data_IF_986188627818
#
_entry.id   IF_986188627818
#
_cell.length_a   1.000
_cell.length_b   1.000
_cell.length_c   1.000
_cell.angle_alpha   90.00
_cell.angle_beta   90.00
_cell.angle_gamma   90.00
#
_symmetry.space_group_name_H-M   'P 1'
#
loop_
_entity.id
_entity.type
_entity.pdbx_description
1 polymer ?
#
# COMPACT_ATOMS: atom_id res chain seq x y z
N UNK A 1 -3.09 -21.41 5.96
CA UNK A 1 -1.91 -21.00 5.37
C UNK A 1 -2.21 -19.45 6.12
N UNK A 2 -0.99 -18.52 6.19
CA UNK A 2 -1.81 -16.76 6.25
C UNK A 2 -1.83 -16.29 4.90
N UNK A 3 -2.91 -15.76 4.77
CA UNK A 3 -3.09 -15.19 3.68
C UNK A 3 -2.68 -13.90 3.83
N UNK A 4 -1.65 -13.73 2.74
CA UNK A 4 -1.19 -12.46 2.33
C UNK A 4 -1.88 -11.63 1.42
N UNK A 5 -1.69 -10.32 1.15
CA UNK A 5 -2.21 -9.64 0.38
C UNK A 5 -1.30 -8.81 -0.28
N UNK A 6 -0.96 -8.84 -1.28
CA UNK A 6 -0.15 -7.87 -2.03
C UNK A 6 -0.45 -6.44 -2.84
N UNK A 7 0.06 -5.56 -2.83
CA UNK A 7 -0.54 -3.89 -3.13
C UNK A 7 0.24 -3.58 -4.07
N UNK A 8 0.62 -2.95 -5.18
CA UNK A 8 1.27 -2.19 -6.37
C UNK A 8 0.38 -0.48 -6.25
N UNK A 9 1.24 0.48 -5.58
CA UNK A 9 0.84 1.96 -5.31
C UNK A 9 1.68 2.35 -6.31
N UNK A 10 0.80 3.23 -7.53
CA UNK A 10 1.47 4.41 -7.90
C UNK A 10 1.01 5.54 -7.67
N UNK A 11 1.70 6.35 -7.12
CA UNK A 11 1.93 7.86 -6.74
C UNK A 11 2.46 8.54 -7.64
N UNK A 12 1.85 10.09 -7.81
CA UNK A 12 2.01 10.99 -8.67
C UNK A 12 1.64 12.42 -7.34
N UNK A 13 2.45 13.33 -6.95
CA UNK A 13 2.55 14.54 -6.64
C UNK A 13 3.55 15.40 -6.50
N UNK A 14 4.23 16.20 -5.46
CA UNK A 14 5.18 17.05 -5.06
C UNK A 14 6.41 16.65 -4.22
N UNK A 15 7.02 16.60 -5.35
CA UNK A 15 8.35 15.28 -4.59
C UNK A 15 8.81 15.40 -3.62
N UNK A 16 8.51 16.75 -2.86
CA UNK A 16 8.87 16.75 -1.41
C UNK A 16 8.13 15.89 -0.65
N UNK A 17 6.92 15.54 -0.89
CA UNK A 17 5.91 14.93 -0.37
C UNK A 17 6.15 13.36 -0.53
N UNK A 18 6.23 13.30 -1.60
CA UNK A 18 6.83 11.77 -1.86
C UNK A 18 7.84 11.38 -1.22
N UNK A 19 9.02 12.16 -0.73
CA UNK A 19 10.62 12.16 -0.20
C UNK A 19 9.79 12.31 1.27
N UNK A 20 9.02 13.02 1.78
CA UNK A 20 8.29 12.63 2.85
C UNK A 20 7.61 11.70 3.51
N UNK A 21 6.66 10.80 2.77
CA UNK A 21 5.94 9.80 2.79
C UNK A 21 7.03 8.61 3.11
N UNK A 22 8.16 8.63 2.12
CA UNK A 22 9.16 7.84 1.97
C UNK A 22 10.05 7.53 3.30
N UNK A 23 10.45 8.65 3.36
CA UNK A 23 11.52 9.16 4.99
C UNK A 23 10.60 9.06 6.26
N UNK A 24 9.50 9.24 6.26
CA UNK A 24 8.77 9.29 7.24
C UNK A 24 7.89 7.80 7.72
N UNK A 25 7.74 7.19 6.44
CA UNK A 25 6.56 5.77 6.55
C UNK A 25 7.18 4.76 6.61
N UNK A 26 8.71 4.68 5.51
CA UNK A 26 9.47 3.78 5.26
C UNK A 26 10.46 3.33 6.23
N UNK A 27 10.92 2.62 6.57
CA UNK A 27 11.96 1.68 7.94
C UNK A 27 12.78 0.53 6.67
N UNK A 28 13.78 0.35 7.52
CA UNK A 28 14.51 -1.06 7.31
C UNK A 28 14.51 -1.55 8.30
N UNK A 29 14.41 -2.94 8.47
CA UNK A 29 14.49 -4.12 9.16
C UNK A 29 16.27 -4.20 9.27
N UNK A 30 16.01 -5.31 10.21
CA UNK A 30 17.53 -5.96 10.76
C UNK A 30 18.05 -6.89 9.37
N UNK A 31 17.44 -6.83 8.70
CA UNK A 31 18.16 -8.03 7.59
C UNK A 31 18.20 -7.16 6.65
N UNK A 32 17.84 -5.48 6.56
CA UNK A 32 18.34 -4.47 5.24
C UNK A 32 16.95 -4.73 4.18
N UNK A 33 15.80 -5.49 4.52
CA UNK A 33 14.81 -5.07 3.92
C UNK A 33 13.92 -3.66 4.49
N UNK A 34 12.74 -2.76 3.67
CA UNK A 34 12.33 -2.42 3.83
C UNK A 34 10.80 -2.43 4.23
N UNK A 35 9.83 -2.13 5.44
CA UNK A 35 8.78 -1.82 5.22
C UNK A 35 7.79 -0.42 5.49
N UNK A 36 6.76 -0.20 5.32
CA UNK A 36 5.59 0.41 5.38
C UNK A 36 5.78 0.60 7.49
N UNK A 37 5.75 1.64 8.07
CA UNK A 37 5.25 1.22 9.46
C UNK A 37 4.13 2.38 9.92
N UNK A 38 3.28 0.97 10.14
CA UNK A 38 1.59 1.06 10.86
C UNK A 38 1.09 2.66 11.47
N UNK A 39 2.54 2.22 12.09
CA UNK A 39 2.59 2.90 13.70
C UNK A 39 2.52 4.34 13.16
N UNK A 40 3.39 4.73 12.44
CA UNK A 40 3.64 6.05 12.18
C UNK A 40 2.79 7.08 11.44
N UNK A 41 1.67 6.11 10.60
CA UNK A 41 0.35 6.38 10.18
C UNK A 41 -0.63 6.52 11.15
N UNK A 42 -1.24 5.02 11.62
CA UNK A 42 -2.59 4.89 12.89
C UNK A 42 -1.80 4.46 14.03
N UNK A 43 -1.07 5.41 15.01
CA UNK A 43 -0.07 4.43 16.52
C UNK A 43 -1.24 3.86 16.95
N UNK A 44 -0.96 2.88 17.48
CA UNK A 44 -1.57 1.56 18.22
C UNK A 44 -0.64 0.95 19.19
N UNK A 45 -1.30 0.44 20.28
CA UNK A 45 -0.48 0.06 21.71
C UNK A 45 0.13 -1.34 21.22
N UNK A 46 -0.83 -2.08 20.23
CA UNK A 46 -0.29 -3.55 19.59
C UNK A 46 -0.57 -3.35 18.37
N UNK A 47 -0.49 -4.51 17.43
CA UNK A 47 -1.21 -4.52 16.07
C UNK A 47 -2.65 -4.85 16.10
N UNK A 48 -3.29 -4.01 15.13
CA UNK A 48 -4.73 -4.17 15.51
C UNK A 48 -5.71 -4.13 14.47
N UNK A 49 -5.81 -4.84 14.13
CA UNK A 49 -6.92 -5.61 12.30
C UNK A 49 -7.86 -4.45 12.64
N UNK A 50 -8.63 -4.50 13.29
CA UNK A 50 -9.95 -3.52 13.41
C UNK A 50 -9.66 -2.10 13.22
N UNK A 51 -8.25 -1.64 13.51
CA UNK A 51 -7.44 -0.48 13.04
C UNK A 51 -7.25 -0.10 11.46
N UNK A 52 -5.86 -0.92 11.53
CA UNK A 52 -4.89 -1.45 10.59
C UNK A 52 -6.06 -1.44 9.30
N UNK A 53 -6.89 -2.73 9.40
CA UNK A 53 -7.38 -3.46 8.33
C UNK A 53 -6.60 -4.53 8.11
N UNK A 54 -5.56 -4.75 8.64
CA UNK A 54 -4.66 -5.87 8.67
C UNK A 54 -4.09 -6.49 9.72
N UNK A 55 -3.71 -7.74 10.32
CA UNK A 55 -2.57 -8.22 11.49
C UNK A 55 -1.02 -7.54 11.24
N UNK A 56 -0.78 -7.11 10.18
CA UNK A 56 0.61 -6.44 10.19
C UNK A 56 1.05 -5.19 9.53
N UNK A 57 1.62 -4.97 9.51
CA UNK A 57 2.53 -3.98 9.06
C UNK A 57 2.53 -4.00 7.45
N UNK A 58 3.04 -3.18 6.70
CA UNK A 58 3.40 -3.46 4.99
C UNK A 58 4.34 -3.49 5.27
N UNK A 59 5.05 -5.23 5.07
CA UNK A 59 6.66 -5.99 4.70
C UNK A 59 7.03 -5.66 3.32
N UNK A 60 8.18 -6.10 3.17
CA UNK A 60 8.49 -6.21 1.72
C UNK A 60 8.08 -5.16 0.61
N UNK A 61 8.42 -4.08 1.39
CA UNK A 61 8.42 -2.95 0.73
C UNK A 61 9.42 -2.90 -0.66
N UNK A 62 8.99 -2.76 -1.59
CA UNK A 62 10.39 -2.20 -2.86
C UNK A 62 9.74 -1.20 -3.64
N UNK A 63 10.51 -0.26 -4.28
CA UNK A 63 10.20 0.69 -5.12
C UNK A 63 10.55 -0.27 -6.51
N UNK A 64 9.21 -0.24 -7.60
CA UNK A 64 9.63 -0.85 -8.76
C UNK A 64 9.76 0.36 -9.46
N UNK A 65 10.04 1.51 -9.74
CA UNK A 65 9.69 2.63 -10.17
C UNK A 65 10.34 4.58 -9.39
N UNK A 66 11.04 5.62 -9.78
CA UNK A 66 11.22 6.94 -9.38
C UNK A 66 11.32 7.18 -10.09
N UNK A 67 10.98 8.67 -10.42
CA UNK A 67 11.14 9.98 -10.93
C UNK A 67 10.62 11.11 -10.57
N UNK A 68 10.91 12.62 -10.74
CA UNK A 68 10.88 13.12 -9.67
C UNK A 68 9.08 14.18 -10.05
N UNK A 69 8.82 13.69 -8.76
CA UNK A 69 7.20 13.67 -8.74
C UNK A 69 6.03 12.25 -8.84
N UNK A 70 7.03 11.52 -9.34
CA UNK A 70 6.36 9.80 -9.40
C UNK A 70 7.06 9.00 -8.37
N UNK A 71 6.35 8.15 -7.84
CA UNK A 71 6.65 6.81 -7.12
C UNK A 71 6.14 5.83 -6.74
N UNK A 72 6.15 4.08 -7.81
CA UNK A 72 5.68 3.41 -7.59
C UNK A 72 6.32 1.93 -7.03
N UNK A 73 6.07 1.34 -6.20
CA UNK A 73 6.09 0.37 -4.85
C UNK A 73 5.10 -0.44 -4.72
N UNK A 74 5.56 -1.65 -4.12
CA UNK A 74 4.75 -2.47 -3.33
C UNK A 74 5.18 -2.87 -2.37
N UNK A 75 4.39 -3.81 -1.38
CA UNK A 75 4.27 -4.33 -0.36
C UNK A 75 3.10 -5.18 -0.62
N UNK A 76 3.62 -5.67 1.08
CA UNK A 76 2.56 -6.78 0.97
C UNK A 76 1.99 -6.96 3.00
N UNK A 77 0.87 -7.32 2.99
CA UNK A 77 0.36 -7.44 4.92
C UNK A 77 -0.49 -8.32 4.79
N UNK A 78 -0.29 -9.19 5.85
CA UNK A 78 -0.88 -11.04 6.49
C UNK A 78 -2.32 -10.06 6.63
N UNK A 79 -3.31 -10.54 6.11
CA UNK A 79 -4.64 -10.53 5.99
C UNK A 79 -5.67 -8.94 6.23
N UNK A 80 -6.31 -8.80 5.15
CA UNK A 80 -7.29 -7.69 4.83
C UNK A 80 -6.22 -6.88 4.64
N UNK A 81 -7.49 -5.53 4.16
CA UNK A 81 -6.68 -4.75 3.03
C UNK A 81 -5.79 -3.69 3.12
N UNK A 82 -5.50 -3.26 4.39
CA UNK A 82 -5.08 -2.45 5.04
C UNK A 82 -5.62 -1.19 4.74
N UNK A 83 -7.08 -0.93 4.04
CA UNK A 83 -7.74 0.37 3.73
C UNK A 83 -8.01 1.73 4.25
N UNK A 84 -7.75 1.50 6.14
CA UNK A 84 -7.59 2.40 6.91
C UNK A 84 -6.25 3.07 6.78
N UNK A 85 -5.08 2.49 6.67
CA UNK A 85 -3.73 2.79 6.65
C UNK A 85 -3.94 3.49 4.99
N UNK A 86 -3.92 3.25 3.97
CA UNK A 86 -4.15 3.97 2.30
C UNK A 86 -4.94 5.33 3.01
N UNK A 87 -6.21 5.00 3.50
CA UNK A 87 -7.21 6.29 3.50
C UNK A 87 -6.24 7.23 4.64
N UNK A 88 -5.53 6.68 5.87
CA UNK A 88 -4.77 7.85 6.81
C UNK A 88 -3.07 8.45 5.30
N UNK A 89 -2.39 7.46 4.41
CA UNK A 89 -2.04 8.66 3.53
C UNK A 89 -2.43 9.49 3.05
N UNK A 90 -3.98 9.08 2.51
CA UNK A 90 -4.48 10.32 1.42
C UNK A 90 -4.81 11.24 2.12
N UNK A 91 -5.10 10.88 3.42
CA UNK A 91 -5.83 11.99 4.64
C UNK A 91 -4.00 13.03 4.77
N UNK A 92 -3.23 12.58 4.77
CA UNK A 92 -1.84 13.03 5.09
C UNK A 92 -1.14 13.60 4.38
N UNK A 93 -1.41 13.38 2.60
CA UNK A 93 -0.69 14.13 1.29
C UNK A 93 -1.98 14.09 0.46
N UNK A 94 -2.67 15.17 0.76
CA UNK A 94 -4.17 15.68 0.11
C UNK A 94 -3.29 15.86 -1.51
N UNK A 95 -2.25 16.85 -1.82
CA UNK A 95 -1.94 16.94 -3.06
C UNK A 95 -0.85 15.38 -3.44
N UNK A 96 -1.09 14.54 -3.09
CA UNK A 96 -0.57 13.24 -3.63
C UNK A 96 -2.02 12.79 -4.12
N UNK A 97 -1.39 12.23 -5.13
CA UNK A 97 -2.52 11.33 -6.27
C UNK A 97 -2.13 9.94 -6.42
N UNK A 98 -2.83 8.94 -5.81
CA UNK A 98 -2.65 7.15 -5.98
C UNK A 98 -3.44 6.41 -7.08
N UNK A 99 -2.88 5.77 -7.69
CA UNK A 99 -3.72 4.39 -8.64
C UNK A 99 -3.35 3.27 -7.10
N UNK A 100 -4.23 2.21 -6.98
CA UNK A 100 -3.87 0.94 -6.15
C UNK A 100 -4.75 0.20 -6.75
N UNK A 101 -3.74 -0.97 -6.51
CA UNK A 101 -4.37 -2.43 -6.93
C UNK A 101 -3.69 -3.75 -5.98
N UNK A 102 -4.48 -4.18 -5.82
CA UNK A 102 -4.20 -5.26 -4.11
C UNK A 102 -4.97 -7.02 -4.89
N UNK A 103 -4.36 -7.55 -4.70
CA UNK A 103 -5.03 -9.03 -4.27
C UNK A 103 -4.71 -10.20 -3.00
N UNK A 104 -5.31 -10.90 -2.94
CA UNK A 104 -4.72 -11.87 -1.81
C UNK A 104 -4.22 -13.07 -2.21
N UNK A 105 -3.14 -13.37 -1.61
CA UNK A 105 -2.64 -14.57 -1.68
C UNK A 105 -3.70 -15.87 -1.85
N UNK A 106 -4.00 -16.30 -3.01
CA UNK A 106 -5.18 -17.65 -3.55
C UNK A 106 -6.16 -16.99 -4.14
N UNK A 107 -6.68 -15.84 -4.50
CA UNK A 107 -6.92 -15.37 -5.61
C UNK A 107 -8.28 -15.09 -4.70
N UNK A 108 -8.48 -15.35 -3.75
CA UNK A 108 -9.87 -15.24 -2.81
C UNK A 108 -11.00 -14.12 -3.47
N UNK A 109 -9.89 -12.48 -3.18
CA UNK A 109 -10.37 -11.23 -3.38
C UNK A 109 -9.32 -10.48 -4.27
N UNK A 110 -10.30 -9.34 -4.86
CA UNK A 110 -8.97 -8.38 -5.33
C UNK A 110 -9.65 -7.16 -5.14
N UNK A 111 -8.87 -5.86 -5.21
CA UNK A 111 -9.22 -4.45 -5.37
C UNK A 111 -8.50 -3.72 -5.84
N UNK A 112 -9.46 -2.43 -6.16
CA UNK A 112 -8.63 -1.27 -6.77
C UNK A 112 -9.05 -0.20 -6.44
N UNK A 113 -8.09 1.00 -6.59
CA UNK A 113 -8.35 2.38 -5.65
C UNK A 113 -7.42 3.32 -6.29
N UNK A 114 -8.15 4.32 -6.06
CA UNK A 114 -7.43 5.72 -5.89
C UNK A 114 -7.48 6.78 -4.94
N UNK A 115 -6.36 7.19 -4.76
CA UNK A 115 -6.18 8.34 -3.56
C UNK A 115 -6.19 9.95 -4.94
N UNK A 116 -7.10 10.64 -4.13
CA UNK A 116 -7.09 12.18 -4.72
C UNK A 116 -7.69 13.11 -3.85
N UNK A 117 -7.12 14.45 -4.12
CA UNK A 117 -7.55 15.38 -2.69
C UNK A 117 -7.62 15.10 -1.24
N UNK A 118 -6.89 13.79 -1.05
CA UNK A 118 -6.81 13.82 0.79
C UNK A 118 -7.97 11.99 1.14
N UNK A 119 -8.91 12.00 -0.01
CA UNK A 119 -9.93 10.85 0.18
C UNK A 119 -9.32 9.65 -0.99
N UNK A 120 -9.92 8.36 -0.32
CA UNK A 120 -9.32 7.03 -0.89
C UNK A 120 -11.07 6.71 -1.37
N UNK A 121 -10.84 6.34 -2.58
CA UNK A 121 -11.64 5.37 -3.35
C UNK A 121 -11.17 4.14 -3.15
N UNK A 122 -11.82 3.49 -2.84
CA UNK A 122 -11.43 1.44 -2.59
C UNK A 122 -12.52 0.24 -2.66
N UNK A 123 -12.79 -0.10 -3.59
CA UNK A 123 -13.58 -1.11 -4.00
C UNK A 123 -13.22 -2.40 -4.35
N UNK A 124 -13.81 -3.53 -3.46
CA UNK A 124 -13.61 -5.15 -4.03
C UNK A 124 -14.41 -5.38 -4.74
N UNK A 125 -12.89 -6.32 -5.78
CA UNK A 125 -13.68 -6.70 -6.28
C UNK A 125 -13.58 -8.75 -6.34
N UNK A 126 -14.13 -9.37 -7.60
CA UNK A 126 -13.42 -10.65 -7.88
C UNK A 126 -12.39 -10.22 -8.00
N UNK A 127 -11.79 -11.46 -8.10
CA UNK A 127 -10.40 -11.48 -8.56
C UNK A 127 -10.15 -12.04 -10.43
N UNK A 128 -9.08 -11.04 -10.65
CA UNK A 128 -8.75 -11.57 -12.24
C UNK A 128 -7.28 -11.27 -12.78
N UNK A 129 -7.32 -12.04 -13.95
CA UNK A 129 -6.15 -11.87 -14.73
C UNK A 129 -5.58 -10.69 -14.38
N UNK A 130 -6.82 -9.35 -14.86
CA UNK A 130 -6.00 -8.13 -14.83
C UNK A 130 -5.94 -7.20 -13.88
N UNK A 131 -6.47 -7.97 -12.28
CA UNK A 131 -6.05 -7.08 -11.37
C UNK A 131 -4.54 -7.99 -11.28
N UNK A 132 -4.75 -9.24 -11.11
CA UNK A 132 -2.93 -10.30 -10.93
C UNK A 132 -2.18 -9.27 -12.04
N UNK A 133 -1.86 -8.84 -13.23
CA UNK A 133 -1.04 -8.17 -14.28
C UNK A 133 -0.97 -6.63 -13.32
N UNK A 134 -1.95 -5.93 -12.92
CA UNK A 134 -1.98 -4.82 -12.25
C UNK A 134 -1.08 -4.60 -11.07
N UNK A 135 -1.42 -6.14 -10.09
CA UNK A 135 -0.34 -5.84 -8.36
C UNK A 135 0.88 -6.50 -9.03
N UNK A 136 1.43 -7.05 -10.20
CA UNK A 136 2.47 -8.17 -10.20
C UNK A 136 3.12 -7.58 -11.79
N UNK A 137 2.64 -6.12 -12.30
CA UNK A 137 3.03 -5.54 -13.89
C UNK A 137 3.80 -6.74 -14.76
N UNK A 138 3.23 -8.35 -14.74
CA UNK A 138 3.67 -8.97 -15.74
C UNK A 138 2.10 -9.38 -16.53
N UNK A 139 2.34 -10.18 -17.49
CA UNK A 139 0.90 -11.23 -17.92
C UNK A 139 1.42 -12.16 -17.58
N UNK A 140 -0.16 -12.27 -17.71
CA UNK A 140 -0.38 -14.00 -16.65
C UNK A 140 -0.63 -15.05 -17.69
#
# INVERSE_FOLDING_TARGET
>A
MANYTYFRVAMTGPADDLAAFQSRHVRPNDRGDRYIDFQTLIPTAEPCPEVWGSFTIGYEFEIASESPGQVEFTFSVRGGDAAPILREIARRYPDVTAVIACEEEGGSYAATGAMQAGELTYERQPWSEAVWEAVHGETF
#
